data_IF_359644595796
#
_entry.id   IF_359644595796
#
_cell.length_a   1.000
_cell.length_b   1.000
_cell.length_c   1.000
_cell.angle_alpha   90.00
_cell.angle_beta   90.00
_cell.angle_gamma   90.00
#
_symmetry.space_group_name_H-M   'P 1'
#
loop_
_entity.id
_entity.type
_entity.pdbx_description
1 polymer ?
#
# COMPACT_ATOMS: atom_id res chain seq x y z
N UNK A 1 58.77 12.96 10.65
CA UNK A 1 57.89 13.71 11.38
C UNK A 1 56.37 14.25 10.27
N UNK A 2 55.83 12.96 10.50
CA UNK A 2 54.81 13.32 11.83
C UNK A 2 53.57 14.54 11.03
N UNK A 3 52.61 13.97 11.27
CA UNK A 3 50.95 14.75 11.50
C UNK A 3 50.22 15.42 10.08
N UNK A 4 49.82 14.71 10.00
CA UNK A 4 47.57 15.50 9.62
C UNK A 4 46.42 14.84 8.86
N UNK A 5 46.34 13.49 8.98
CA UNK A 5 45.64 12.41 9.13
C UNK A 5 44.68 13.02 10.42
N UNK A 6 43.98 14.34 10.61
CA UNK A 6 43.03 14.56 11.49
C UNK A 6 41.73 15.08 11.60
N UNK A 7 41.36 15.53 9.92
CA UNK A 7 40.32 15.55 9.42
C UNK A 7 39.17 15.05 8.97
N UNK A 8 39.61 13.34 9.47
CA UNK A 8 38.16 12.59 9.17
C UNK A 8 37.38 12.00 10.35
N UNK A 9 38.01 12.75 11.80
CA UNK A 9 37.71 11.64 13.39
C UNK A 9 36.14 12.96 14.14
N UNK A 10 35.86 14.18 13.77
CA UNK A 10 35.03 15.08 14.15
C UNK A 10 33.55 14.51 14.02
N UNK A 11 33.19 14.01 13.16
CA UNK A 11 31.90 13.75 12.48
C UNK A 11 30.95 12.36 13.06
N UNK A 12 31.52 11.33 13.66
CA UNK A 12 31.21 10.38 13.85
C UNK A 12 30.50 10.08 15.68
N UNK A 13 30.73 11.44 16.53
CA UNK A 13 30.73 11.33 17.80
C UNK A 13 29.45 11.69 18.09
N UNK A 14 28.30 12.40 17.17
CA UNK A 14 26.92 13.13 17.77
C UNK A 14 25.82 11.74 17.25
N UNK A 15 26.21 10.46 17.17
CA UNK A 15 25.14 9.49 16.67
C UNK A 15 24.72 8.88 17.94
N UNK A 16 26.10 8.36 19.31
CA UNK A 16 26.13 7.45 20.14
C UNK A 16 25.24 7.96 21.20
N UNK A 17 24.81 9.54 21.50
CA UNK A 17 24.48 9.56 22.41
C UNK A 17 22.60 9.81 22.89
N UNK A 18 21.99 9.29 21.83
CA UNK A 18 20.70 9.90 21.64
C UNK A 18 20.07 8.06 21.75
N UNK A 19 20.83 7.27 21.28
CA UNK A 19 20.02 5.94 21.68
C UNK A 19 20.19 5.27 23.15
N UNK A 20 19.86 6.01 24.46
CA UNK A 20 20.36 5.20 25.82
C UNK A 20 19.36 6.16 26.74
N UNK A 21 18.22 6.43 26.09
CA UNK A 21 17.09 7.60 27.21
C UNK A 21 16.20 6.75 27.29
N UNK A 22 15.36 5.53 27.08
CA UNK A 22 14.42 5.28 26.84
C UNK A 22 14.08 3.71 27.30
N UNK A 23 14.84 2.85 28.02
CA UNK A 23 14.90 1.93 28.63
C UNK A 23 15.02 1.48 29.71
N UNK A 24 14.02 2.15 30.92
CA UNK A 24 14.33 2.04 32.12
C UNK A 24 13.34 2.89 33.21
N UNK A 25 12.39 2.09 32.81
CA UNK A 25 10.96 2.19 34.28
C UNK A 25 9.63 1.39 33.94
N UNK A 26 9.97 0.34 35.31
CA UNK A 26 8.93 -0.74 35.78
C UNK A 26 9.45 -2.22 35.55
N UNK A 27 10.56 -2.60 36.28
CA UNK A 27 10.76 -3.58 37.28
C UNK A 27 11.75 -3.66 38.53
N UNK A 28 11.19 -3.11 39.80
CA UNK A 28 11.34 -3.19 40.73
C UNK A 28 10.89 -4.12 41.50
N UNK A 29 12.01 -5.39 42.13
CA UNK A 29 11.63 -6.51 42.93
C UNK A 29 12.61 -6.11 43.76
N UNK A 30 12.77 -6.92 45.21
CA UNK A 30 11.98 -8.15 45.93
C UNK A 30 11.58 -7.77 47.54
N UNK A 31 10.91 -8.96 47.65
CA UNK A 31 11.14 -9.49 49.14
C UNK A 31 11.41 -8.62 50.50
N UNK A 32 10.98 -9.21 52.04
CA UNK A 32 10.05 -10.41 52.03
C UNK A 32 9.60 -9.47 53.26
N UNK A 33 8.10 -10.66 54.12
CA UNK A 33 8.17 -10.42 55.78
C UNK A 33 6.99 -11.15 56.02
N UNK A 34 7.56 -12.95 56.59
CA UNK A 34 6.56 -13.78 57.09
C UNK A 34 5.93 -13.01 58.52
N UNK A 35 4.81 -13.03 58.72
CA UNK A 35 4.21 -13.71 59.69
C UNK A 35 3.23 -14.62 59.75
N UNK A 36 3.20 -16.14 60.10
CA UNK A 36 1.90 -16.93 60.53
C UNK A 36 1.35 -16.30 61.47
N UNK A 37 -0.44 -16.63 62.13
CA UNK A 37 -1.13 -17.02 63.36
C UNK A 37 -2.48 -17.07 62.76
N UNK A 38 -3.08 -17.62 63.11
CA UNK A 38 -4.73 -18.23 62.87
C UNK A 38 -5.46 -16.70 63.55
N UNK A 39 -6.92 -16.67 63.05
CA UNK A 39 -7.85 -17.25 63.81
C UNK A 39 -9.62 -16.91 62.91
N UNK A 40 -10.02 -17.46 62.63
CA UNK A 40 -11.95 -17.29 62.84
C UNK A 40 -12.59 -16.21 61.99
N UNK A 41 -13.74 -16.86 61.80
CA UNK A 41 -15.04 -16.63 61.08
C UNK A 41 -15.68 -15.28 61.94
N UNK A 42 -16.45 -14.37 61.74
CA UNK A 42 -17.59 -14.95 61.42
C UNK A 42 -18.16 -14.03 59.78
N UNK A 43 -19.79 -14.29 59.77
CA UNK A 43 -20.68 -14.24 59.15
C UNK A 43 -21.13 -13.17 58.86
N UNK A 44 -20.94 -12.23 57.74
CA UNK A 44 -22.34 -10.90 57.47
C UNK A 44 -22.75 -10.75 56.14
N UNK A 45 -24.24 -10.23 56.17
CA UNK A 45 -25.14 -10.55 55.55
C UNK A 45 -25.27 -10.07 53.82
N UNK A 46 -25.54 -10.28 53.06
CA UNK A 46 -25.42 -10.58 51.55
C UNK A 46 -26.01 -8.98 51.25
N UNK A 47 -25.26 -7.85 50.43
CA UNK A 47 -25.84 -7.29 49.80
C UNK A 47 -26.30 -7.14 48.49
N UNK A 48 -27.36 -6.90 48.32
CA UNK A 48 -27.57 -6.89 46.31
C UNK A 48 -27.18 -6.48 45.60
N UNK A 49 -26.66 -7.19 44.48
CA UNK A 49 -25.86 -7.04 43.44
C UNK A 49 -26.51 -5.80 42.74
N UNK A 50 -24.94 -5.23 42.47
CA UNK A 50 -25.79 -3.97 40.80
C UNK A 50 -26.02 -4.58 39.72
N UNK A 51 -27.26 -4.39 39.24
CA UNK A 51 -27.41 -4.44 37.92
C UNK A 51 -25.99 -3.78 37.08
N UNK A 52 -25.35 -4.64 35.69
CA UNK A 52 -24.65 -4.51 35.13
C UNK A 52 -24.94 -4.00 33.71
N UNK A 53 -24.43 -2.63 33.45
CA UNK A 53 -25.11 -1.57 32.33
C UNK A 53 -24.57 -2.59 31.06
N UNK A 54 -25.33 -2.37 30.14
CA UNK A 54 -24.85 -3.68 28.31
C UNK A 54 -23.70 -3.02 28.03
N UNK A 55 -22.64 -4.00 27.92
CA UNK A 55 -21.56 -3.36 27.42
C UNK A 55 -21.64 -2.87 25.85
N UNK A 56 -21.24 -1.88 25.21
CA UNK A 56 -21.32 -1.76 24.15
C UNK A 56 -20.64 -2.53 23.02
N UNK A 57 -21.75 -2.85 22.16
CA UNK A 57 -20.96 -4.16 20.71
C UNK A 57 -19.67 -3.59 20.58
N UNK A 58 -18.47 -4.90 20.30
CA UNK A 58 -17.14 -4.37 19.62
C UNK A 58 -17.35 -3.98 18.21
N UNK A 59 -16.50 -2.80 18.17
CA UNK A 59 -16.03 -2.09 16.78
C UNK A 59 -15.59 -3.22 15.90
N UNK A 60 -15.88 -3.25 15.25
CA UNK A 60 -15.33 -4.32 13.71
C UNK A 60 -14.75 -3.43 13.01
N UNK A 61 -13.42 -4.15 13.11
CA UNK A 61 -12.38 -3.59 12.55
C UNK A 61 -12.64 -3.37 10.96
N UNK A 62 -12.03 -2.33 10.36
CA UNK A 62 -12.51 -2.22 8.71
C UNK A 62 -12.47 -3.93 7.77
N UNK A 63 -13.17 -3.31 6.87
CA UNK A 63 -12.48 -5.17 6.17
C UNK A 63 -11.65 -4.72 4.91
N UNK A 64 -10.45 -5.49 5.15
CA UNK A 64 -9.53 -5.48 3.88
C UNK A 64 -9.95 -5.56 2.66
N UNK A 65 -9.56 -4.59 2.00
CA UNK A 65 -9.91 -4.72 0.39
C UNK A 65 -9.00 -5.04 -0.18
N UNK A 66 -9.49 -6.07 -1.50
CA UNK A 66 -9.20 -7.60 -2.25
C UNK A 66 -9.77 -7.01 -3.38
N UNK A 67 -9.50 -6.24 -4.49
CA UNK A 67 -10.07 -6.26 -6.36
C UNK A 67 -9.00 -5.53 -6.84
N UNK A 68 -9.14 -6.42 -8.05
CA UNK A 68 -8.91 -5.81 -9.32
C UNK A 68 -9.67 -5.13 -10.22
N UNK A 69 -9.71 -4.24 -11.05
CA UNK A 69 -10.77 -3.34 -11.85
C UNK A 69 -9.72 -3.10 -13.22
N UNK A 70 -10.16 -3.32 -14.09
CA UNK A 70 -9.53 -3.04 -15.59
C UNK A 70 -10.32 -2.44 -16.44
N UNK A 71 -10.02 -1.22 -17.32
CA UNK A 71 -11.43 -0.60 -18.31
C UNK A 71 -11.13 1.05 -18.95
N UNK A 72 -11.65 1.18 -19.65
CA UNK A 72 -11.28 1.85 -20.38
C UNK A 72 -11.33 3.64 -19.82
N UNK A 73 -10.49 4.92 -20.05
CA UNK A 73 -10.74 5.93 -19.79
C UNK A 73 -10.97 7.32 -21.20
N UNK A 74 -11.72 8.02 -20.56
CA UNK A 74 -12.92 8.97 -21.45
C UNK A 74 -13.32 8.06 -22.80
N UNK A 75 -13.89 7.47 -22.73
CA UNK A 75 -14.48 6.88 -23.71
C UNK A 75 -13.31 6.28 -24.97
N UNK A 76 -11.47 5.78 -24.49
CA UNK A 76 -11.34 4.87 -25.12
C UNK A 76 -9.36 5.90 -25.40
N UNK A 77 -9.37 6.80 -25.07
CA UNK A 77 -8.60 7.95 -25.03
C UNK A 77 -7.18 7.20 -23.81
N UNK A 78 -7.48 6.24 -23.07
CA UNK A 78 -6.33 5.61 -22.48
C UNK A 78 -7.33 4.38 -21.86
N UNK A 79 -6.19 3.85 -21.06
CA UNK A 79 -6.59 2.55 -20.31
C UNK A 79 -6.18 2.50 -19.02
N UNK A 80 -6.69 2.23 -18.02
CA UNK A 80 -6.55 2.13 -16.84
C UNK A 80 -6.47 1.17 -15.90
N UNK A 81 -6.06 0.20 -15.34
CA UNK A 81 -6.21 -0.97 -14.45
C UNK A 81 -5.94 -0.37 -13.24
N UNK A 82 -6.30 -0.80 -11.71
CA UNK A 82 -6.25 -0.83 -10.38
C UNK A 82 -6.19 -2.16 -9.61
N UNK A 83 -5.01 -2.30 -8.95
CA UNK A 83 -4.89 -3.35 -8.09
C UNK A 83 -4.88 -3.21 -6.93
N UNK A 84 -5.70 -3.64 -5.59
CA UNK A 84 -5.81 -3.52 -4.52
C UNK A 84 -5.29 -5.18 -3.69
N UNK A 85 -4.41 -4.71 -2.76
CA UNK A 85 -4.56 -6.22 -1.87
C UNK A 85 -4.28 -5.54 -0.44
N UNK A 86 -4.89 -5.96 0.71
CA UNK A 86 -5.60 -5.17 2.18
C UNK A 86 -5.56 -3.84 2.05
N UNK A 87 -6.24 -3.22 1.28
CA UNK A 87 -6.26 -1.70 1.18
C UNK A 87 -4.99 -1.08 0.57
N UNK A 88 -4.31 -1.67 0.14
CA UNK A 88 -2.76 -0.97 -0.58
C UNK A 88 -3.31 -1.65 -1.81
N UNK A 89 -3.33 0.06 -2.57
CA UNK A 89 -3.53 0.08 -4.11
C UNK A 89 -2.45 1.02 -4.59
N UNK A 90 -2.55 0.28 -5.98
CA UNK A 90 -1.65 0.42 -7.57
C UNK A 90 -2.39 0.52 -8.58
N UNK A 91 -2.32 1.83 -9.30
CA UNK A 91 -3.02 2.27 -10.17
C UNK A 91 -2.12 2.53 -11.36
N UNK A 92 -2.29 2.22 -12.97
CA UNK A 92 -1.85 1.99 -13.72
C UNK A 92 -2.59 2.64 -15.16
N UNK A 93 -1.87 3.69 -15.76
CA UNK A 93 -3.06 4.50 -16.29
C UNK A 93 -2.04 4.53 -17.70
N UNK A 94 -2.44 4.02 -19.10
CA UNK A 94 -1.20 3.80 -20.28
C UNK A 94 -1.94 4.11 -21.59
N UNK A 95 -1.77 4.72 -22.44
CA UNK A 95 -2.79 4.85 -23.84
C UNK A 95 -2.29 3.72 -25.28
N UNK A 96 -1.18 2.61 -24.34
CA UNK A 96 -0.69 2.23 -25.39
C UNK A 96 0.15 2.13 -26.00
N UNK A 97 0.85 3.63 -25.84
CA UNK A 97 1.69 4.80 -27.14
C UNK A 97 2.96 5.06 -25.86
N UNK A 98 2.53 6.58 -25.43
CA UNK A 98 3.25 7.30 -24.64
C UNK A 98 2.77 7.84 -23.61
N UNK A 99 1.57 7.92 -23.27
CA UNK A 99 1.45 8.19 -21.61
C UNK A 99 1.12 7.31 -21.18
N UNK A 100 2.01 7.39 -19.73
CA UNK A 100 2.38 6.39 -19.02
C UNK A 100 1.72 7.18 -17.51
N UNK A 101 1.41 6.48 -16.46
CA UNK A 101 1.57 7.02 -15.07
C UNK A 101 1.33 5.79 -14.22
N UNK A 102 1.82 5.71 -13.67
CA UNK A 102 2.05 4.43 -11.98
C UNK A 102 1.78 5.48 -10.89
N UNK A 103 0.50 4.83 -10.32
CA UNK A 103 0.08 5.60 -8.87
C UNK A 103 0.07 4.56 -7.64
N UNK A 104 0.33 4.99 -6.87
CA UNK A 104 -0.04 4.38 -5.49
C UNK A 104 -0.63 5.14 -4.28
N UNK A 105 -1.41 4.32 -3.52
CA UNK A 105 -2.03 5.01 -2.46
C UNK A 105 -3.00 3.88 -2.05
N UNK A 106 -4.13 4.19 -1.46
CA UNK A 106 -5.14 3.07 -0.78
C UNK A 106 -6.30 3.31 -0.80
N UNK A 107 -7.35 2.32 -1.03
CA UNK A 107 -8.45 2.01 -1.32
C UNK A 107 -9.34 1.35 0.04
N UNK A 108 -10.12 2.27 0.37
CA UNK A 108 -10.99 1.93 2.23
C UNK A 108 -12.19 2.35 2.05
N UNK A 109 -13.06 1.90 2.82
CA UNK A 109 -14.17 3.21 2.82
C UNK A 109 -15.02 3.32 1.32
N UNK A 110 -14.81 2.33 0.64
CA UNK A 110 -15.41 2.32 -0.68
C UNK A 110 -14.84 3.37 -1.61
N UNK A 111 -13.87 3.90 -1.31
CA UNK A 111 -12.87 5.22 -2.17
C UNK A 111 -10.96 5.06 -2.22
N UNK A 112 -10.96 5.72 -3.16
CA UNK A 112 -9.79 5.30 -4.11
C UNK A 112 -9.09 6.64 -3.77
N UNK A 113 -7.66 6.52 -3.16
CA UNK A 113 -6.59 8.27 -3.30
C UNK A 113 -5.32 7.34 -3.50
N UNK A 114 -5.11 7.49 -4.63
CA UNK A 114 -3.71 7.78 -5.45
C UNK A 114 -3.22 8.67 -5.51
N UNK A 115 -1.36 8.80 -5.44
CA UNK A 115 -0.73 9.34 -6.21
C UNK A 115 0.78 8.89 -6.74
N UNK A 116 0.91 9.58 -7.78
CA UNK A 116 2.29 8.65 -8.66
C UNK A 116 3.23 10.45 -8.77
N UNK A 117 4.30 9.94 -9.58
CA UNK A 117 5.31 10.65 -10.14
C UNK A 117 4.75 12.26 -11.27
N UNK A 118 5.58 12.98 -10.94
CA UNK A 118 4.57 13.96 -12.19
C UNK A 118 3.73 14.86 -11.54
N UNK A 119 2.88 14.55 -10.43
CA UNK A 119 2.07 14.90 -9.55
C UNK A 119 0.48 14.57 -10.60
N UNK A 120 0.79 13.29 -10.47
CA UNK A 120 -0.31 12.34 -10.96
C UNK A 120 -0.95 12.30 -9.63
N UNK A 121 -2.21 12.37 -9.65
CA UNK A 121 -3.11 12.10 -8.66
C UNK A 121 -4.28 10.77 -9.44
N UNK A 122 -4.88 10.41 -8.52
CA UNK A 122 -6.27 9.69 -8.72
C UNK A 122 -7.21 9.76 -7.31
N UNK A 123 -8.26 10.34 -7.61
CA UNK A 123 -9.42 9.96 -6.82
C UNK A 123 -10.68 9.56 -7.23
N UNK A 124 -11.79 8.45 -6.87
CA UNK A 124 -12.26 7.56 -6.70
C UNK A 124 -13.27 7.06 -5.77
N UNK A 125 -14.07 6.37 -6.37
CA UNK A 125 -15.04 5.26 -5.64
C UNK A 125 -15.42 4.04 -6.26
N UNK A 126 -15.21 3.27 -5.28
CA UNK A 126 -15.21 1.22 -5.82
C UNK A 126 -16.65 0.84 -5.17
N UNK A 127 -17.51 -0.12 -5.77
CA UNK A 127 -18.45 -0.63 -5.61
C UNK A 127 -19.39 -0.94 -6.58
N UNK A 128 -20.53 -2.13 -6.37
CA UNK A 128 -20.86 -2.41 -7.41
C UNK A 128 -20.29 -3.19 -8.71
N UNK A 129 -19.24 -3.63 -8.40
CA UNK A 129 -19.18 -4.27 -9.31
C UNK A 129 -18.01 -3.63 -10.34
N UNK A 130 -17.31 -2.37 -9.64
CA UNK A 130 -16.67 -1.45 -10.55
C UNK A 130 -16.13 -0.39 -9.60
N UNK A 131 -14.90 0.14 -10.33
CA UNK A 131 -14.53 1.31 -9.65
C UNK A 131 -14.05 3.02 -10.33
N UNK A 132 -14.65 3.90 -9.81
CA UNK A 132 -15.21 4.91 -11.39
C UNK A 132 -14.43 6.33 -10.46
N UNK A 133 -13.83 7.29 -11.27
CA UNK A 133 -13.56 8.47 -10.58
C UNK A 133 -12.67 9.08 -11.51
N UNK A 134 -12.01 10.16 -11.04
CA UNK A 134 -11.36 11.17 -11.90
C UNK A 134 -9.74 10.13 -11.67
N UNK A 135 -8.37 10.90 -12.69
CA UNK A 135 -7.13 10.57 -12.82
C UNK A 135 -6.80 11.81 -13.50
N UNK A 136 -5.63 12.26 -13.07
CA UNK A 136 -4.71 13.53 -13.21
C UNK A 136 -3.85 13.03 -13.65
N UNK A 137 -2.73 12.66 -15.12
CA UNK A 137 -1.59 12.83 -15.20
C UNK A 137 -1.11 13.35 -16.71
N UNK A 138 0.08 13.63 -16.74
CA UNK A 138 0.96 14.73 -17.55
C UNK A 138 0.29 15.67 -18.09
N UNK A 139 -0.31 16.15 -17.13
CA UNK A 139 -1.01 17.72 -16.82
C UNK A 139 -2.46 17.65 -17.40
N UNK A 140 -3.34 16.36 -17.37
CA UNK A 140 -4.64 16.31 -18.09
C UNK A 140 -5.33 15.63 -16.81
N UNK A 141 -6.56 15.82 -17.31
CA UNK A 141 -7.61 15.29 -16.01
C UNK A 141 -8.74 14.49 -17.06
N UNK A 142 -8.88 13.24 -16.81
CA UNK A 142 -9.44 12.25 -17.23
C UNK A 142 -10.78 11.45 -16.48
N UNK A 143 -12.04 11.39 -16.77
CA UNK A 143 -12.56 10.54 -16.00
C UNK A 143 -12.35 8.92 -16.55
N UNK A 144 -12.94 7.82 -15.24
CA UNK A 144 -12.45 6.69 -15.86
C UNK A 144 -13.84 5.76 -14.95
N UNK A 145 -14.15 4.53 -15.46
CA UNK A 145 -14.83 3.45 -14.98
C UNK A 145 -14.41 2.86 -15.55
N UNK A 146 -13.94 1.56 -14.60
CA UNK A 146 -13.02 0.40 -14.29
C UNK A 146 -14.10 -0.86 -13.91
N UNK A 147 -14.79 -1.91 -14.73
CA UNK A 147 -15.39 -2.86 -14.28
C UNK A 147 -14.17 -4.06 -13.20
N UNK A 148 -14.74 -4.74 -12.48
CA UNK A 148 -14.13 -6.19 -11.84
C UNK A 148 -13.70 -6.68 -12.84
N UNK A 149 -12.13 -6.47 -13.18
CA UNK A 149 -11.09 -7.89 -13.68
C UNK A 149 -11.22 -8.69 -12.69
N UNK A 150 -11.40 -10.32 -13.37
CA UNK A 150 -10.84 -11.29 -13.27
C UNK A 150 -10.26 -11.87 -14.23
N UNK A 151 -8.83 -12.76 -13.24
CA UNK A 151 -7.53 -12.93 -14.00
C UNK A 151 -8.27 -13.80 -15.53
N UNK A 152 -7.44 -13.61 -16.27
CA UNK A 152 -6.27 -13.34 -17.00
C UNK A 152 -6.79 -11.45 -16.64
N UNK A 153 -7.62 -10.78 -16.66
CA UNK A 153 -7.60 -9.55 -16.66
C UNK A 153 -7.04 -8.64 -15.07
N UNK A 154 -6.28 -7.74 -15.39
CA UNK A 154 -5.46 -6.95 -14.43
C UNK A 154 -4.91 -6.27 -15.03
N UNK A 155 -3.47 -6.11 -13.49
CA UNK A 155 -2.50 -5.09 -14.33
C UNK A 155 -1.35 -5.59 -14.05
N UNK A 156 -0.26 -5.71 -14.69
CA UNK A 156 1.33 -6.49 -14.79
C UNK A 156 2.12 -5.78 -14.76
N UNK A 157 3.17 -5.57 -14.40
CA UNK A 157 4.60 -4.87 -14.52
C UNK A 157 5.57 -5.61 -14.72
N UNK A 158 6.91 -5.41 -14.88
CA UNK A 158 8.08 -5.58 -15.19
C UNK A 158 8.74 -4.52 -15.40
N UNK A 159 9.96 -4.31 -13.74
CA UNK A 159 10.56 -3.53 -14.05
C UNK A 159 11.85 -4.16 -13.83
N UNK A 160 13.02 -4.08 -14.38
CA UNK A 160 14.35 -4.99 -14.67
C UNK A 160 15.98 -3.74 -15.33
N UNK A 161 16.84 -4.07 -14.65
CA UNK A 161 17.70 -3.71 -15.16
C UNK A 161 18.18 -4.26 -16.44
N UNK A 162 18.47 -3.60 -17.68
CA UNK A 162 18.92 -5.03 -18.41
C UNK A 162 20.49 -3.92 -19.29
N UNK A 163 21.34 -4.56 -18.56
CA UNK A 163 22.79 -4.12 -18.94
C UNK A 163 23.23 -2.85 -18.12
N UNK A 164 22.92 -1.49 -18.83
CA UNK A 164 22.75 -0.10 -18.38
C UNK A 164 21.74 0.39 -18.09
N UNK A 165 20.59 -0.13 -18.76
CA UNK A 165 19.38 0.73 -18.32
C UNK A 165 18.06 0.00 -17.42
N UNK A 166 17.35 0.76 -17.15
CA UNK A 166 16.25 0.21 -16.13
C UNK A 166 14.97 0.62 -17.43
N UNK A 167 14.97 -0.76 -17.00
CA UNK A 167 13.27 -0.58 -18.47
C UNK A 167 12.31 -0.91 -17.14
N UNK A 168 11.07 -0.80 -17.30
CA UNK A 168 9.70 -0.65 -16.65
C UNK A 168 8.68 -0.87 -17.89
N UNK A 169 7.96 -1.88 -17.85
CA UNK A 169 6.40 -2.12 -18.83
C UNK A 169 5.65 -2.37 -17.68
N UNK A 170 4.88 -2.33 -18.34
CA UNK A 170 3.18 -2.14 -17.97
C UNK A 170 2.39 -2.80 -18.91
N UNK A 171 1.23 -3.32 -18.40
CA UNK A 171 -0.12 -4.04 -19.05
C UNK A 171 -1.14 -3.98 -18.20
N UNK A 172 -2.12 -3.88 -18.80
CA UNK A 172 -3.39 -3.48 -18.91
C UNK A 172 -4.14 -5.19 -19.14
N UNK A 173 -4.35 -5.53 -19.07
CA UNK A 173 -5.31 -6.97 -19.39
C UNK A 173 -6.73 -6.86 -19.32
N UNK A 174 -7.22 -6.02 -20.18
CA UNK A 174 -9.01 -6.44 -20.21
C UNK A 174 -9.72 -7.67 -20.48
N UNK A 175 -10.98 -7.82 -20.04
CA UNK A 175 -11.91 -8.94 -19.77
C UNK A 175 -12.18 -9.84 -20.78
N UNK A 176 -11.75 -8.87 -22.27
CA UNK A 176 -12.03 -9.59 -23.65
C UNK A 176 -10.45 -10.15 -24.05
N UNK A 177 -9.60 -9.98 -23.25
CA UNK A 177 -8.30 -10.18 -23.81
C UNK A 177 -7.63 -9.14 -24.19
N UNK A 178 -8.07 -8.03 -24.59
CA UNK A 178 -7.06 -7.16 -24.55
C UNK A 178 -6.02 -6.52 -24.06
N UNK A 179 -4.94 -5.90 -24.62
CA UNK A 179 -4.07 -5.95 -24.15
C UNK A 179 -3.17 -5.05 -24.13
N UNK A 180 -3.29 -3.23 -23.53
CA UNK A 180 -2.54 -2.38 -23.41
C UNK A 180 -1.59 -2.15 -22.62
N UNK A 181 -0.42 -1.33 -23.16
CA UNK A 181 0.96 -1.30 -22.76
C UNK A 181 1.64 -0.81 -22.73
N UNK A 182 2.79 -0.04 -21.81
CA UNK A 182 4.00 0.57 -22.60
C UNK A 182 5.10 0.30 -21.86
N UNK A 183 6.43 0.26 -22.47
CA UNK A 183 7.94 0.23 -21.70
C UNK A 183 8.50 1.25 -22.15
N UNK A 184 8.93 1.72 -21.22
CA UNK A 184 9.59 3.03 -20.81
C UNK A 184 10.84 2.98 -20.13
N UNK A 185 12.10 2.19 -21.09
CA UNK A 185 13.50 2.87 -21.15
C UNK A 185 14.20 4.05 -20.64
N UNK A 186 14.81 3.67 -19.70
CA UNK A 186 15.64 4.96 -18.83
C UNK A 186 15.78 6.40 -19.95
N UNK A 187 15.64 6.98 -20.37
CA UNK A 187 16.23 8.23 -21.19
C UNK A 187 15.94 8.33 -22.54
N UNK A 188 15.02 7.19 -22.72
CA UNK A 188 14.61 7.29 -24.07
C UNK A 188 12.92 7.48 -24.24
N UNK A 189 12.21 7.10 -25.27
CA UNK A 189 11.02 7.47 -25.48
C UNK A 189 9.75 5.79 -24.95
N UNK A 190 8.85 6.10 -24.34
CA UNK A 190 7.84 5.20 -24.49
C UNK A 190 7.71 4.85 -25.33
N UNK A 191 7.49 2.91 -25.47
CA UNK A 191 7.40 2.32 -27.11
C UNK A 191 5.80 1.58 -26.01
N UNK A 192 5.18 0.98 -27.71
CA UNK A 192 4.08 -0.45 -27.14
C UNK A 192 4.78 -1.04 -26.05
N UNK A 193 4.06 -1.68 -25.29
CA UNK A 193 4.50 -3.12 -24.71
C UNK A 193 4.13 -4.29 -25.77
N UNK A 194 5.00 -5.42 -25.72
CA UNK A 194 5.20 -6.81 -26.66
C UNK A 194 3.72 -7.38 -25.96
N UNK A 195 3.18 -8.10 -26.33
CA UNK A 195 2.21 -8.62 -26.03
C UNK A 195 2.95 -9.99 -25.02
N UNK A 196 1.94 -9.83 -23.81
CA UNK A 196 2.21 -10.60 -22.93
C UNK A 196 1.85 -12.24 -22.90
N UNK A 197 2.83 -12.96 -22.54
CA UNK A 197 1.74 -14.26 -21.63
C UNK A 197 1.01 -14.46 -20.30
N UNK A 198 -0.14 -14.24 -20.64
CA UNK A 198 -0.96 -14.12 -19.48
C UNK A 198 -1.28 -16.13 -18.83
N UNK A 199 -0.63 -16.71 -19.48
CA UNK A 199 -0.61 -18.02 -18.87
C UNK A 199 0.85 -18.43 -17.82
N UNK A 200 1.89 -17.44 -18.53
CA UNK A 200 2.95 -17.70 -17.58
C UNK A 200 3.19 -16.42 -16.61
N UNK A 201 2.39 -15.40 -16.68
CA UNK A 201 2.53 -14.68 -16.12
C UNK A 201 1.60 -14.38 -14.70
N UNK A 202 2.05 -13.25 -13.79
CA UNK A 202 1.20 -12.98 -12.40
C UNK A 202 0.96 -11.28 -12.88
N UNK A 203 -0.46 -11.10 -12.32
CA UNK A 203 -0.90 -9.91 -11.62
C UNK A 203 0.13 -9.53 -11.08
N UNK A 204 0.21 -8.07 -10.57
CA UNK A 204 1.19 -7.30 -9.61
C UNK A 204 0.61 -7.80 -8.59
N UNK A 205 1.55 -8.20 -7.62
CA UNK A 205 0.87 -7.79 -5.67
C UNK A 205 1.05 -6.33 -5.33
N UNK A 206 0.31 -5.70 -4.96
CA UNK A 206 0.55 -3.85 -4.68
C UNK A 206 1.27 -3.75 -3.25
N UNK A 207 1.47 -5.64 -2.97
CA UNK A 207 2.36 -5.16 -1.41
C UNK A 207 3.98 -5.03 -2.03
N UNK A 208 4.08 -5.40 -2.51
CA UNK A 208 5.41 -5.98 -2.92
C UNK A 208 5.77 -4.49 -3.28
N UNK A 209 7.42 -3.90 -3.21
CA UNK A 209 8.04 -3.16 -3.25
C UNK A 209 7.95 -2.75 -4.99
N UNK A 210 7.43 -1.34 -5.24
CA UNK A 210 7.28 -0.72 -6.98
C UNK A 210 8.68 -0.30 -6.82
#
# INVERSE_FOLDING_TARGET
>A
MKRTPVLTLLAGLAVAAVLLVMSAIAANKPADDKVTAANELPASTAAPAPTLSPTPPPTQAPAKVNATWAGVVDGGAATIAIAVKDGVAVAYLCDGKKIEAWLQGTAAAGKLSLTGKNGATLTGTFGGGKATGKIVASGKSWTFTAPTAQPPGGLYRAAQFVNSANVVCGWIVLADGTQVGVCTPDGKEPEPAPRLDVTAARPINPQDPT
#
